data_IF_407259436513
#
_entry.id   IF_407259436513
#
_cell.length_a   1.000
_cell.length_b   1.000
_cell.length_c   1.000
_cell.angle_alpha   90.00
_cell.angle_beta   90.00
_cell.angle_gamma   90.00
#
_symmetry.space_group_name_H-M   'P 1'
#
loop_
_entity.id
_entity.type
_entity.pdbx_description
1 polymer ?
#
# COMPACT_ATOMS: atom_id res chain seq x y z
N UNK A 1 9.92 -4.10 2.95
CA UNK A 1 9.40 -3.74 4.42
C UNK A 1 9.16 -4.66 5.25
N UNK A 2 8.31 -4.23 6.86
CA UNK A 2 8.26 -5.29 7.66
C UNK A 2 6.67 -5.23 8.21
N UNK A 3 6.68 -6.03 8.97
CA UNK A 3 4.88 -6.10 9.03
C UNK A 3 5.19 -4.91 9.89
N UNK A 4 5.53 -4.23 10.45
CA UNK A 4 5.30 -3.13 11.53
C UNK A 4 5.28 -2.02 10.29
N UNK A 5 6.04 -1.90 9.62
CA UNK A 5 5.95 -0.26 8.78
C UNK A 5 4.70 -0.38 8.31
N UNK A 6 4.24 -1.67 6.95
CA UNK A 6 2.97 -1.60 6.74
C UNK A 6 1.96 -1.75 7.47
N UNK A 7 2.10 -1.64 8.95
CA UNK A 7 0.81 -1.35 9.97
C UNK A 7 0.90 -0.04 9.55
N UNK A 8 1.82 0.29 10.22
CA UNK A 8 1.96 2.02 9.71
C UNK A 8 1.58 3.05 9.10
N UNK A 9 1.75 2.56 7.70
CA UNK A 9 1.81 3.10 6.54
C UNK A 9 0.20 2.72 6.54
N UNK A 10 -0.49 2.01 6.47
CA UNK A 10 -2.02 1.47 6.53
C UNK A 10 -2.89 2.46 7.60
N UNK A 11 -2.29 2.53 8.67
CA UNK A 11 -2.87 3.44 9.91
C UNK A 11 -3.05 4.36 9.15
N UNK A 12 -2.08 5.37 8.83
CA UNK A 12 -1.17 6.82 8.02
C UNK A 12 -2.71 6.64 6.86
N UNK A 13 -3.37 6.06 5.96
CA UNK A 13 -3.83 6.38 4.91
C UNK A 13 -5.17 6.04 5.51
N UNK A 14 -5.40 5.17 6.83
CA UNK A 14 -7.08 5.24 7.19
C UNK A 14 -7.15 7.07 8.37
N UNK A 15 -6.12 7.38 8.48
CA UNK A 15 -6.07 8.82 8.83
C UNK A 15 -6.72 9.77 7.75
N UNK A 16 -6.22 9.20 7.03
CA UNK A 16 -6.44 10.15 5.94
C UNK A 16 -7.53 10.12 4.91
N UNK A 17 -8.81 9.17 5.53
CA UNK A 17 -9.89 8.90 5.14
C UNK A 17 -10.01 7.63 3.85
N UNK A 18 -8.63 7.32 3.74
CA UNK A 18 -8.65 6.05 2.66
C UNK A 18 -8.67 5.14 3.05
N UNK A 19 -9.72 4.79 3.86
CA UNK A 19 -9.76 3.29 4.65
C UNK A 19 -10.59 2.04 3.36
N UNK A 20 -11.18 2.79 2.51
CA UNK A 20 -11.87 2.23 1.61
C UNK A 20 -10.73 1.99 0.41
N UNK A 21 -9.71 2.33 0.16
CA UNK A 21 -9.23 2.11 -1.07
C UNK A 21 -8.86 0.99 -0.87
N UNK A 22 -8.90 0.56 -2.40
CA UNK A 22 -8.04 -0.91 -2.71
C UNK A 22 -6.71 -0.67 -2.80
N UNK A 23 -6.34 -1.60 -2.20
CA UNK A 23 -4.94 -2.09 -1.95
C UNK A 23 -4.28 -2.97 -3.74
N UNK A 24 -3.44 -2.08 -4.83
CA UNK A 24 -2.88 -3.38 -5.92
C UNK A 24 -1.38 -3.18 -5.74
N UNK A 25 -0.78 -4.43 -6.76
CA UNK A 25 0.67 -5.02 -6.95
C UNK A 25 0.66 -4.92 -8.28
N UNK A 26 1.63 -4.98 -8.85
CA UNK A 26 2.21 -4.50 -10.21
C UNK A 26 2.98 -6.19 -10.34
N UNK A 27 3.08 -6.65 -9.23
CA UNK A 27 4.00 -7.82 -9.79
C UNK A 27 3.50 -9.30 -9.63
N UNK A 28 3.93 -10.02 -10.73
CA UNK A 28 3.23 -11.37 -11.01
C UNK A 28 3.18 -12.39 -10.88
N UNK A 29 4.58 -13.05 -10.69
CA UNK A 29 4.38 -14.09 -9.89
C UNK A 29 5.62 -14.02 -9.43
N UNK A 30 6.86 -13.42 -8.62
CA UNK A 30 7.86 -13.59 -7.63
C UNK A 30 7.23 -12.86 -6.72
N UNK A 31 7.82 -13.82 -5.08
CA UNK A 31 8.63 -13.44 -4.13
C UNK A 31 9.23 -12.00 -4.06
N UNK A 32 9.01 -10.53 -3.56
CA UNK A 32 9.14 -9.41 -3.32
C UNK A 32 8.90 -8.77 -2.09
N UNK A 33 9.98 -8.49 -2.38
CA UNK A 33 9.89 -7.12 -0.82
C UNK A 33 9.38 -5.89 -1.03
N UNK A 34 8.18 -5.79 -0.66
CA UNK A 34 7.84 -4.14 -0.65
C UNK A 34 8.66 -3.16 0.19
N UNK A 35 8.93 -2.37 -0.59
CA UNK A 35 9.53 -1.36 -0.02
C UNK A 35 9.01 -0.03 0.27
N UNK A 36 7.58 0.22 -0.72
CA UNK A 36 6.93 1.36 -0.58
C UNK A 36 5.49 1.20 -1.13
N UNK A 37 5.02 2.84 -0.93
CA UNK A 37 3.54 2.21 -1.72
C UNK A 37 3.75 3.72 -2.68
N UNK A 38 2.35 3.88 -3.88
CA UNK A 38 1.55 4.97 -4.21
C UNK A 38 0.27 5.52 -3.85
N UNK A 39 -0.26 6.70 -3.75
CA UNK A 39 -1.57 7.06 -4.12
C UNK A 39 -1.64 7.30 -5.06
N UNK A 40 -2.65 6.61 -6.44
CA UNK A 40 -2.76 6.78 -7.40
C UNK A 40 -4.44 7.77 -7.68
N UNK A 41 -4.55 8.38 -8.31
CA UNK A 41 -5.21 9.03 -9.32
C UNK A 41 -6.34 8.56 -8.98
N UNK A 42 -7.10 7.67 -8.88
CA UNK A 42 -8.04 6.87 -8.53
C UNK A 42 -8.51 6.29 -7.12
N UNK A 43 -7.20 7.08 -6.58
CA UNK A 43 -7.46 6.68 -4.75
C UNK A 43 -6.85 5.07 -4.49
N UNK A 44 -6.87 4.07 -5.94
CA UNK A 44 -5.93 2.99 -5.08
C UNK A 44 -4.83 2.67 -4.76
N UNK A 45 -4.03 2.32 -3.89
CA UNK A 45 -2.39 2.19 -3.18
C UNK A 45 -1.95 1.03 -3.65
N UNK A 46 -0.89 1.54 -4.51
CA UNK A 46 -0.12 0.69 -5.87
C UNK A 46 1.70 0.15 -4.31
N UNK A 47 1.46 -0.73 -3.92
CA UNK A 47 2.88 -1.54 -3.21
C UNK A 47 3.93 -1.45 -4.52
N UNK A 48 5.03 -1.23 -4.00
CA UNK A 48 6.36 -1.12 -5.00
C UNK A 48 7.18 -1.62 -4.15
#
# INVERSE_FOLDING_TARGET
>A
MTVKELKEILEALINQGLENSIVVFDNENVEFEVDGYNILEDKKIKLW
#
